data_IF_366021152100
#
_entry.id   IF_366021152100
#
_cell.length_a   1.000
_cell.length_b   1.000
_cell.length_c   1.000
_cell.angle_alpha   90.00
_cell.angle_beta   90.00
_cell.angle_gamma   90.00
#
_symmetry.space_group_name_H-M   'P 1'
#
loop_
_entity.id
_entity.type
_entity.pdbx_description
1 polymer ?
#
# COMPACT_ATOMS: atom_id res chain seq x y z
N UNK A 1 21.44 9.33 -23.77
CA UNK A 1 22.27 9.89 -23.92
C UNK A 1 23.83 9.59 -23.81
N UNK A 2 23.72 7.78 -23.54
CA UNK A 2 25.16 6.49 -23.87
C UNK A 2 25.24 6.72 -25.67
N UNK A 3 24.27 7.05 -26.17
CA UNK A 3 24.43 6.16 -27.74
C UNK A 3 25.07 7.92 -28.72
N UNK A 4 24.94 9.16 -27.91
CA UNK A 4 24.90 10.61 -28.43
C UNK A 4 25.94 11.08 -27.84
N UNK A 5 27.09 11.01 -28.03
CA UNK A 5 28.26 12.15 -27.05
C UNK A 5 27.79 14.06 -27.06
N UNK A 6 27.01 14.16 -28.46
CA UNK A 6 26.98 15.66 -28.69
C UNK A 6 25.77 15.99 -28.17
N UNK A 7 24.57 15.28 -27.60
CA UNK A 7 23.73 15.47 -26.52
C UNK A 7 24.13 15.72 -25.77
N UNK A 8 24.99 15.22 -24.84
CA UNK A 8 25.39 15.27 -23.43
C UNK A 8 26.34 16.49 -23.65
N UNK A 9 27.08 17.05 -24.53
CA UNK A 9 27.86 18.20 -24.79
C UNK A 9 27.18 19.17 -24.74
N UNK A 10 25.94 19.83 -25.23
CA UNK A 10 24.86 20.49 -25.54
C UNK A 10 23.94 20.31 -24.53
N UNK A 11 23.87 19.13 -23.30
CA UNK A 11 23.44 19.31 -22.16
C UNK A 11 23.99 20.12 -20.99
N UNK A 12 25.73 19.57 -21.12
CA UNK A 12 26.66 20.51 -20.59
C UNK A 12 26.71 21.65 -20.46
N UNK A 13 26.71 22.29 -21.73
CA UNK A 13 26.86 23.84 -22.24
C UNK A 13 25.27 24.66 -21.65
N UNK A 14 24.08 23.62 -21.76
CA UNK A 14 23.12 24.21 -21.38
C UNK A 14 22.86 24.67 -19.78
N UNK A 15 23.13 24.19 -18.60
CA UNK A 15 24.08 24.05 -17.20
C UNK A 15 25.02 24.75 -16.93
N UNK A 16 25.94 25.45 -17.73
CA UNK A 16 27.13 26.34 -17.61
C UNK A 16 28.56 25.14 -17.20
N UNK A 17 28.63 23.84 -16.86
CA UNK A 17 29.45 23.35 -17.12
C UNK A 17 30.12 22.53 -18.17
N UNK A 18 30.29 23.41 -19.13
CA UNK A 18 30.71 22.52 -20.45
C UNK A 18 32.19 22.63 -19.93
N UNK A 19 32.52 23.62 -19.23
CA UNK A 19 34.28 23.67 -18.80
C UNK A 19 34.76 23.52 -17.18
N UNK A 20 33.65 22.41 -17.15
CA UNK A 20 33.99 22.19 -15.51
C UNK A 20 34.96 20.80 -15.36
N UNK A 21 35.82 21.05 -14.66
CA UNK A 21 37.12 19.42 -14.63
C UNK A 21 36.43 18.49 -13.88
N UNK A 22 35.98 16.87 -14.18
CA UNK A 22 35.56 16.22 -13.49
C UNK A 22 36.87 15.87 -12.55
N UNK A 23 36.26 15.48 -11.39
CA UNK A 23 36.87 15.65 -10.01
C UNK A 23 37.18 14.25 -9.67
N UNK A 24 35.57 13.64 -10.20
CA UNK A 24 35.76 12.03 -9.40
C UNK A 24 34.97 11.59 -10.74
N UNK A 25 35.36 10.67 -11.63
CA UNK A 25 34.51 9.53 -12.02
C UNK A 25 34.11 8.03 -11.65
N UNK A 26 33.20 7.76 -11.83
CA UNK A 26 32.21 6.45 -11.17
C UNK A 26 31.63 6.06 -12.55
N UNK A 27 32.06 4.53 -12.45
CA UNK A 27 31.63 3.53 -13.87
C UNK A 27 31.39 2.33 -12.82
N UNK A 28 30.78 1.32 -13.58
CA UNK A 28 30.37 -0.51 -12.95
C UNK A 28 31.51 -0.58 -14.16
N UNK A 29 32.53 -1.98 -13.70
CA UNK A 29 33.25 -2.70 -14.39
C UNK A 29 33.15 -2.47 -15.76
N UNK A 30 32.05 -2.74 -16.52
CA UNK A 30 31.04 -2.54 -17.91
C UNK A 30 31.02 -1.62 -18.50
N UNK A 31 30.87 -0.44 -17.43
CA UNK A 31 30.79 0.54 -18.14
C UNK A 31 32.29 1.71 -18.32
N UNK A 32 33.50 1.05 -18.02
CA UNK A 32 34.83 2.15 -17.96
C UNK A 32 34.61 2.26 -19.31
N UNK A 33 35.08 1.17 -20.45
CA UNK A 33 35.25 1.78 -21.24
C UNK A 33 35.09 2.88 -22.34
N UNK A 34 33.26 3.06 -22.00
CA UNK A 34 32.89 3.89 -22.34
C UNK A 34 32.83 5.03 -21.59
N UNK A 35 33.34 5.34 -20.13
CA UNK A 35 33.57 6.51 -19.59
C UNK A 35 34.67 7.02 -19.95
N UNK A 36 35.29 6.20 -19.88
CA UNK A 36 37.00 6.61 -20.90
C UNK A 36 37.05 7.44 -22.45
N UNK A 37 36.08 6.62 -22.97
CA UNK A 37 35.85 7.17 -24.39
C UNK A 37 34.98 8.63 -23.85
N UNK A 38 34.17 8.34 -23.40
CA UNK A 38 33.47 10.28 -22.61
C UNK A 38 34.69 11.07 -22.11
N UNK A 39 35.37 10.64 -21.52
CA UNK A 39 36.33 11.53 -20.44
C UNK A 39 37.36 12.09 -21.96
N UNK A 40 37.80 11.17 -22.98
CA UNK A 40 38.57 12.00 -24.04
C UNK A 40 37.94 12.54 -25.03
N UNK A 41 36.16 12.47 -25.24
CA UNK A 41 35.46 13.18 -26.28
C UNK A 41 35.63 15.00 -25.54
N UNK A 42 35.57 14.79 -24.62
CA UNK A 42 35.77 16.22 -23.42
C UNK A 42 36.96 16.37 -23.41
N UNK A 43 38.15 15.94 -24.15
CA UNK A 43 39.40 16.73 -24.13
C UNK A 43 40.33 16.49 -23.06
N UNK A 44 39.97 15.45 -22.30
CA UNK A 44 40.74 15.12 -20.80
C UNK A 44 40.99 13.60 -21.49
N UNK A 45 42.34 13.31 -20.64
CA UNK A 45 42.58 12.08 -20.48
C UNK A 45 41.81 11.36 -19.15
N UNK A 46 41.76 10.08 -19.44
CA UNK A 46 41.22 9.11 -18.90
C UNK A 46 42.33 8.66 -17.99
N UNK A 47 41.86 7.92 -16.66
CA UNK A 47 42.86 7.59 -15.69
C UNK A 47 43.55 6.87 -16.10
N UNK A 48 44.56 6.52 -15.28
CA UNK A 48 45.41 5.13 -15.83
C UNK A 48 44.92 4.00 -14.99
N UNK A 49 44.50 4.15 -13.86
CA UNK A 49 43.84 3.23 -13.08
C UNK A 49 42.61 3.88 -12.83
N UNK A 50 41.20 2.63 -12.54
CA UNK A 50 40.29 2.84 -11.78
C UNK A 50 40.79 1.88 -10.58
N UNK A 51 39.84 2.54 -9.09
CA UNK A 51 40.22 2.03 -7.94
C UNK A 51 38.54 1.52 -7.95
N UNK A 52 38.19 -0.01 -7.68
CA UNK A 52 36.86 -0.78 -7.34
C UNK A 52 36.77 -0.63 -5.64
N UNK A 53 35.70 0.46 -5.84
CA UNK A 53 35.04 0.66 -4.28
C UNK A 53 33.74 0.00 -4.31
N UNK A 54 33.64 -1.10 -3.15
CA UNK A 54 32.06 -1.49 -3.05
C UNK A 54 31.31 -0.66 -1.97
N UNK A 55 30.30 -0.19 -2.68
CA UNK A 55 29.41 1.00 -1.79
C UNK A 55 28.66 -0.24 -0.98
N UNK A 56 28.49 0.34 0.22
CA UNK A 56 27.10 -0.37 0.56
C UNK A 56 26.12 0.03 0.43
N UNK A 57 24.95 -1.01 0.74
CA UNK A 57 23.91 -1.08 -0.02
C UNK A 57 22.86 0.38 0.21
N UNK A 58 22.73 1.02 -0.57
CA UNK A 58 22.24 2.23 -0.28
C UNK A 58 20.79 2.24 -0.50
N UNK A 59 19.46 2.28 0.69
CA UNK A 59 18.60 2.15 0.60
C UNK A 59 17.81 3.35 0.07
N UNK A 60 17.14 3.54 -1.21
CA UNK A 60 16.57 4.35 -1.50
C UNK A 60 14.83 4.69 -1.10
N UNK A 61 14.36 5.26 -0.88
CA UNK A 61 12.67 5.46 -0.74
C UNK A 61 12.53 5.63 -2.29
N UNK A 62 11.94 4.57 -2.76
CA UNK A 62 10.62 4.75 -3.83
C UNK A 62 9.57 5.03 -3.53
N UNK A 63 8.71 6.29 -3.99
CA UNK A 63 7.44 6.21 -4.51
C UNK A 63 7.01 5.53 -5.62
N UNK A 64 6.28 4.76 -5.16
CA UNK A 64 5.54 4.28 -6.62
C UNK A 64 3.93 4.56 -6.97
N UNK A 65 3.82 4.23 -7.80
CA UNK A 65 1.77 5.10 -8.23
C UNK A 65 2.03 3.70 -8.45
N UNK A 66 1.09 2.99 -7.80
CA UNK A 66 0.52 1.40 -8.74
C UNK A 66 -0.98 1.63 -8.79
N UNK A 67 -0.97 1.41 -9.91
CA UNK A 67 -3.01 0.80 -10.16
C UNK A 67 -2.75 -0.69 -9.69
N UNK A 68 -4.06 -0.20 -9.02
CA UNK A 68 -4.59 -2.02 -8.42
C UNK A 68 -5.55 -1.83 -9.40
N UNK A 69 -6.05 -3.37 -10.08
CA UNK A 69 -6.92 -3.63 -11.34
C UNK A 69 -8.44 -3.63 -10.33
N UNK A 70 -9.64 -3.33 -11.26
CA UNK A 70 -10.61 -3.83 -10.53
C UNK A 70 -10.91 -4.91 -9.97
N UNK A 71 -10.49 -5.54 -10.43
CA UNK A 71 -11.15 -7.23 -9.57
C UNK A 71 -10.13 -7.39 -7.72
N UNK A 72 -9.05 -6.60 -7.75
CA UNK A 72 -8.76 -6.07 -6.14
C UNK A 72 -9.58 -4.98 -5.44
N UNK A 73 -10.42 -3.94 -6.08
CA UNK A 73 -11.17 -4.19 -4.73
C UNK A 73 -12.65 -4.77 -5.00
N UNK A 74 -12.76 -5.61 -5.82
CA UNK A 74 -13.96 -6.14 -5.64
C UNK A 74 -13.46 -7.41 -4.98
N UNK A 75 -11.80 -7.61 -4.56
CA UNK A 75 -11.81 -9.01 -3.72
C UNK A 75 -11.98 -8.60 -2.24
N UNK A 76 -11.66 -6.86 -2.24
CA UNK A 76 -11.91 -6.12 -0.55
C UNK A 76 -13.08 -5.72 -0.10
N UNK A 77 -14.08 -5.56 -1.04
CA UNK A 77 -15.83 -5.52 -1.14
C UNK A 77 -16.29 -6.69 -0.33
N UNK A 78 -15.61 -8.43 -1.20
CA UNK A 78 -16.16 -9.45 -0.97
C UNK A 78 -15.39 -10.04 0.67
N UNK A 79 -14.04 -9.66 1.12
CA UNK A 79 -13.98 -9.99 2.01
C UNK A 79 -14.58 -8.72 3.60
N UNK A 80 -14.78 -7.67 3.22
CA UNK A 80 -15.88 -6.66 4.08
C UNK A 80 -17.13 -7.23 4.18
N UNK A 81 -17.88 -7.57 3.01
CA UNK A 81 -19.02 -8.24 3.09
C UNK A 81 -19.51 -9.32 3.76
N UNK A 82 -18.47 -10.73 3.53
CA UNK A 82 -18.33 -11.86 4.27
C UNK A 82 -18.26 -11.59 5.90
N UNK A 83 -16.99 -10.66 6.20
CA UNK A 83 -17.03 -10.50 7.76
C UNK A 83 -18.18 -9.93 8.27
N UNK A 84 -18.79 -8.28 7.95
CA UNK A 84 -20.55 -8.03 8.31
C UNK A 84 -21.49 -9.61 8.41
N UNK A 85 -21.19 -10.13 7.34
CA UNK A 85 -22.58 -11.34 7.64
C UNK A 85 -22.15 -12.37 8.85
N UNK A 86 -20.90 -12.48 9.24
CA UNK A 86 -19.97 -13.11 9.97
C UNK A 86 -19.97 -12.66 11.41
N UNK A 87 -20.30 -11.36 11.90
CA UNK A 87 -20.08 -10.07 12.70
C UNK A 87 -21.56 -9.99 13.42
N UNK A 88 -22.32 -10.54 12.13
CA UNK A 88 -24.01 -9.93 12.25
C UNK A 88 -24.47 -11.02 11.66
N UNK A 89 -24.75 -12.52 12.68
CA UNK A 89 -25.46 -13.35 11.90
C UNK A 89 -27.27 -13.42 11.79
N UNK A 90 -27.66 -12.19 12.19
CA UNK A 90 -29.00 -12.08 11.81
C UNK A 90 -29.34 -11.42 10.32
N UNK A 91 -28.16 -11.25 9.55
CA UNK A 91 -27.83 -10.48 8.23
C UNK A 91 -28.13 -12.01 7.81
N UNK A 92 -28.45 -12.44 6.81
CA UNK A 92 -28.32 -13.18 5.59
C UNK A 92 -27.64 -13.39 4.56
N UNK A 93 -27.57 -12.02 3.94
CA UNK A 93 -26.46 -11.56 2.65
C UNK A 93 -28.14 -11.54 1.36
N UNK A 94 -29.50 -11.99 2.13
CA UNK A 94 -29.77 -11.90 0.68
C UNK A 94 -31.17 -10.51 0.77
N UNK A 95 -30.46 -9.89 1.72
CA UNK A 95 -31.32 -9.29 1.93
C UNK A 95 -31.35 -7.95 0.07
N UNK A 96 -32.24 -6.98 -0.05
CA UNK A 96 -32.40 -6.45 -1.06
C UNK A 96 -30.97 -5.22 -1.04
N UNK A 97 -31.06 -4.37 0.17
CA UNK A 97 -29.83 -3.65 0.22
C UNK A 97 -28.51 -4.03 0.13
N UNK A 98 -28.27 -5.21 -0.08
CA UNK A 98 -27.30 -6.07 -0.53
C UNK A 98 -26.86 -5.82 -1.90
N UNK A 99 -27.87 -5.80 -2.46
CA UNK A 99 -27.78 -6.66 -4.19
C UNK A 99 -26.53 -5.46 -5.08
N UNK A 100 -26.48 -4.05 -4.63
CA UNK A 100 -25.52 -3.29 -5.05
C UNK A 100 -24.30 -3.83 -4.60
N UNK A 101 -24.22 -3.74 -3.49
CA UNK A 101 -22.05 -4.59 -2.91
C UNK A 101 -22.36 -6.12 -3.74
N UNK A 102 -23.17 -6.87 -3.64
CA UNK A 102 -23.00 -8.24 -4.31
C UNK A 102 -22.98 -7.82 -6.39
N UNK A 103 -23.61 -7.09 -6.70
CA UNK A 103 -23.50 -6.43 -8.17
C UNK A 103 -22.10 -6.13 -8.38
N UNK A 104 -21.76 -5.05 -7.52
CA UNK A 104 -20.22 -4.62 -7.46
C UNK A 104 -19.41 -5.87 -6.99
N UNK A 105 -19.35 -6.95 -6.55
CA UNK A 105 -18.23 -7.67 -6.41
C UNK A 105 -18.42 -9.00 -7.13
N UNK A 106 -19.92 -9.37 -8.51
CA UNK A 106 -19.88 -10.18 -9.27
C UNK A 106 -19.66 -9.76 -10.64
N UNK A 107 -19.85 -8.51 -10.85
CA UNK A 107 -19.90 -7.89 -12.55
C UNK A 107 -18.96 -6.65 -12.52
N UNK A 108 -18.11 -5.82 -11.12
CA UNK A 108 -17.56 -5.08 -11.24
C UNK A 108 -18.30 -3.73 -11.54
N UNK A 109 -17.84 -2.61 -11.42
CA UNK A 109 -18.73 -1.59 -11.27
C UNK A 109 -18.01 -0.30 -10.70
N UNK A 110 -19.01 1.10 -10.56
CA UNK A 110 -17.96 1.92 -10.27
C UNK A 110 -17.13 1.83 -8.70
N UNK A 111 -15.86 1.70 -8.48
CA UNK A 111 -15.21 1.37 -7.33
C UNK A 111 -15.23 2.52 -6.19
N UNK A 112 -15.36 4.09 -6.66
CA UNK A 112 -15.73 5.27 -5.56
C UNK A 112 -16.57 4.98 -4.82
N UNK A 113 -18.17 4.11 -5.14
CA UNK A 113 -19.32 4.21 -4.39
C UNK A 113 -19.52 3.18 -3.85
N UNK A 114 -18.45 1.95 -3.85
CA UNK A 114 -18.83 0.36 -2.77
C UNK A 114 -17.01 0.75 -1.79
N UNK A 115 -16.28 1.33 -2.72
CA UNK A 115 -14.82 1.23 -2.03
C UNK A 115 -13.91 2.55 -1.75
N UNK A 116 -13.53 2.57 -0.82
CA UNK A 116 -12.72 4.04 -0.82
C UNK A 116 -11.80 3.92 -0.16
N UNK A 117 -10.02 3.97 -0.54
CA UNK A 117 -9.06 4.44 0.17
C UNK A 117 -9.00 4.99 0.93
N UNK A 118 -8.35 5.04 2.04
CA UNK A 118 -7.97 6.57 2.85
C UNK A 118 -6.82 6.70 2.94
N UNK A 119 -6.86 8.38 3.30
CA UNK A 119 -5.27 8.68 3.42
C UNK A 119 -5.00 8.78 4.93
N UNK A 120 -5.70 8.31 6.24
CA UNK A 120 -5.94 8.26 7.49
C UNK A 120 -5.82 6.94 7.57
N UNK A 121 -5.37 6.47 8.88
CA UNK A 121 -5.57 5.38 9.68
C UNK A 121 -6.81 5.20 10.35
N UNK A 122 -7.36 3.98 10.71
CA UNK A 122 -8.61 4.13 11.45
C UNK A 122 -8.09 3.26 12.72
N UNK A 123 -7.03 3.03 12.87
CA UNK A 123 -6.40 1.80 14.18
C UNK A 123 -5.36 3.64 14.97
N UNK A 124 -5.74 4.37 16.01
CA UNK A 124 -5.24 4.94 16.61
C UNK A 124 -3.56 4.64 16.86
N UNK A 125 -3.55 3.57 17.56
CA UNK A 125 -1.89 2.98 17.56
C UNK A 125 -1.32 3.20 16.27
N UNK A 126 -1.67 3.02 14.95
CA UNK A 126 -0.79 2.96 14.16
C UNK A 126 -0.87 4.93 13.23
N UNK A 127 -1.90 5.57 13.70
CA UNK A 127 -1.28 7.09 14.14
C UNK A 127 -0.43 7.16 14.63
N UNK A 128 -0.14 6.86 15.60
CA UNK A 128 0.72 7.17 16.62
C UNK A 128 1.56 6.77 16.63
N UNK A 129 2.19 6.06 15.43
CA UNK A 129 3.49 5.67 14.45
C UNK A 129 3.96 4.16 14.86
N UNK A 130 2.68 3.80 16.07
CA UNK A 130 3.01 1.94 16.41
C UNK A 130 2.71 1.57 15.53
N UNK A 131 3.71 0.09 14.91
CA UNK A 131 3.65 -0.92 14.38
C UNK A 131 3.69 -2.44 15.06
N UNK A 132 2.68 -3.43 14.75
CA UNK A 132 2.40 -5.05 15.18
C UNK A 132 4.07 -5.22 14.86
N UNK A 133 4.52 -6.22 15.37
CA UNK A 133 5.48 -7.04 15.64
C UNK A 133 5.37 -8.35 15.27
N UNK A 134 3.42 -8.60 14.51
CA UNK A 134 3.67 -9.57 13.26
C UNK A 134 2.70 -8.95 12.22
N UNK A 135 2.60 -9.92 11.63
CA UNK A 135 1.78 -9.69 10.22
C UNK A 135 0.45 -9.96 10.78
N UNK A 136 -0.96 -9.20 10.58
CA UNK A 136 -2.05 -9.09 10.75
C UNK A 136 -2.60 -7.95 9.51
N UNK A 137 -4.32 -8.79 9.85
CA UNK A 137 -5.37 -7.95 8.58
C UNK A 137 -6.15 -7.36 10.22
N UNK A 138 -6.73 -6.17 10.10
CA UNK A 138 -7.90 -5.60 10.70
C UNK A 138 -9.17 -5.09 9.88
N UNK A 139 -10.26 -5.79 10.72
CA UNK A 139 -11.85 -5.55 10.32
C UNK A 139 -11.94 -4.98 11.24
N UNK A 140 -13.42 -4.10 10.62
CA UNK A 140 -14.27 -3.68 11.44
C UNK A 140 -15.76 -3.14 10.84
N UNK A 141 -16.83 -3.44 11.57
CA UNK A 141 -18.08 -3.20 11.20
C UNK A 141 -19.21 -2.30 11.83
N UNK A 142 -19.11 -1.21 11.08
CA UNK A 142 -20.52 -0.75 11.88
C UNK A 142 -21.15 -0.56 11.25
N UNK A 143 -22.68 -0.57 12.16
CA UNK A 143 -23.81 -1.03 11.74
C UNK A 143 -24.87 0.10 12.30
N UNK A 144 -24.95 1.01 12.17
CA UNK A 144 -25.69 2.11 12.53
C UNK A 144 -26.24 3.06 12.01
N UNK A 145 -27.40 4.26 11.93
CA UNK A 145 -27.45 5.16 11.20
C UNK A 145 -28.34 4.87 9.77
N UNK A 146 -28.73 3.57 9.90
CA UNK A 146 -29.42 3.06 8.98
C UNK A 146 -28.24 3.00 7.47
N UNK A 147 -27.30 2.69 8.19
CA UNK A 147 -26.21 2.08 6.76
C UNK A 147 -25.18 1.39 7.61
N UNK A 148 -24.65 0.49 6.90
CA UNK A 148 -23.81 -0.82 7.02
C UNK A 148 -22.16 -0.53 6.35
N UNK A 149 -21.30 -0.10 7.32
CA UNK A 149 -19.89 0.26 6.75
C UNK A 149 -18.73 -0.41 7.36
N UNK A 150 -18.02 -1.30 6.70
CA UNK A 150 -17.05 -1.67 6.85
C UNK A 150 -15.63 -1.14 6.63
N UNK A 151 -14.67 -1.66 7.81
CA UNK A 151 -13.21 -0.71 7.73
C UNK A 151 -11.87 -1.99 7.70
N UNK A 152 -11.62 -2.00 6.07
CA UNK A 152 -10.43 -3.03 5.96
C UNK A 152 -8.99 -2.76 5.71
N UNK A 153 -8.38 -3.23 6.70
CA UNK A 153 -7.06 -3.05 6.74
C UNK A 153 -5.83 -3.99 6.54
N UNK A 154 -5.72 -4.61 5.19
CA UNK A 154 -4.97 -6.11 5.36
C UNK A 154 -3.28 -5.52 4.79
N UNK A 155 -2.12 -6.72 5.56
CA UNK A 155 -1.11 -6.89 5.26
C UNK A 155 -0.77 -6.01 6.55
N UNK A 156 -1.01 -5.60 7.59
CA UNK A 156 -0.53 -4.68 8.58
C UNK A 156 0.72 -5.73 9.11
N UNK A 157 2.37 -4.47 8.96
CA UNK A 157 3.39 -5.47 9.61
C UNK A 157 4.36 -4.42 10.35
N UNK A 158 5.47 -5.14 10.66
CA UNK A 158 6.47 -4.58 11.68
C UNK A 158 6.83 -3.34 10.38
N UNK A 159 6.92 -3.55 9.43
CA UNK A 159 7.36 -2.71 8.04
C UNK A 159 6.90 -2.20 7.07
N UNK A 160 5.58 -2.54 7.31
CA UNK A 160 4.72 -1.70 6.45
C UNK A 160 3.22 -1.98 6.77
N UNK A 161 2.71 -0.46 6.41
CA UNK A 161 1.59 0.05 7.12
C UNK A 161 0.33 0.42 5.62
N UNK A 162 0.20 -0.65 4.49
CA UNK A 162 -0.59 -0.26 3.66
C UNK A 162 -2.02 0.71 4.12
N UNK A 163 -2.32 1.51 3.21
CA UNK A 163 -3.73 2.56 3.43
C UNK A 163 -4.61 1.41 3.66
N UNK A 164 -5.89 1.71 4.48
CA UNK A 164 -6.70 1.17 4.78
C UNK A 164 -8.06 1.60 4.01
N UNK A 165 -9.32 0.95 3.69
CA UNK A 165 -10.06 1.08 2.98
C UNK A 165 -11.49 0.81 3.52
N UNK A 166 -12.34 1.99 3.78
CA UNK A 166 -13.88 2.00 3.89
C UNK A 166 -14.54 1.65 2.80
N UNK A 167 -15.48 0.18 3.12
CA UNK A 167 -16.24 -0.42 2.47
C UNK A 167 -18.02 0.36 2.83
N UNK A 168 -18.31 0.57 1.58
CA UNK A 168 -20.25 0.94 2.32
C UNK A 168 -20.78 -0.45 1.47
N UNK A 169 -21.37 -1.48 2.56
CA UNK A 169 -22.19 -2.77 2.50
C UNK A 169 -23.35 -2.22 1.99
N UNK A 170 -23.76 -1.36 2.62
CA UNK A 170 -25.59 -1.06 2.09
C UNK A 170 -26.40 0.17 3.04
N UNK A 171 -27.75 -0.22 3.22
CA UNK A 171 -28.33 0.01 4.35
C UNK A 171 -28.52 -0.67 5.27
N UNK A 172 -28.96 -0.50 6.40
CA UNK A 172 -29.66 -1.53 7.57
C UNK A 172 -30.66 -1.80 7.31
N UNK A 173 -31.20 -3.11 6.58
CA UNK A 173 -32.50 -3.88 6.73
C UNK A 173 -33.53 -3.62 7.22
N UNK A 174 -32.54 -3.21 9.41
CA UNK A 174 -33.89 -3.55 10.18
C UNK A 174 -34.52 -2.12 10.29
N UNK A 175 -35.62 -2.00 9.93
CA UNK A 175 -36.76 -1.30 10.58
C UNK A 175 -36.32 -1.05 11.48
N UNK A 176 -35.83 -1.07 12.93
CA UNK A 176 -35.18 -0.09 14.06
C UNK A 176 -34.48 0.74 13.47
N UNK A 177 -34.49 1.62 14.08
CA UNK A 177 -33.01 2.34 14.16
C UNK A 177 -32.51 1.96 15.58
N UNK A 178 -31.35 1.20 15.70
CA UNK A 178 -31.06 0.79 16.97
C UNK A 178 -29.30 1.49 17.38
N UNK A 179 -29.00 1.57 18.40
CA UNK A 179 -27.69 2.41 18.58
C UNK A 179 -26.39 1.34 18.08
N UNK A 180 -25.56 2.41 17.21
CA UNK A 180 -24.56 1.94 16.45
C UNK A 180 -23.85 0.92 16.95
N UNK A 181 -23.57 -0.25 16.46
CA UNK A 181 -22.59 -1.17 16.84
C UNK A 181 -21.23 -1.55 16.01
N UNK A 182 -20.45 -1.05 16.43
CA UNK A 182 -19.10 -1.40 15.97
C UNK A 182 -18.48 -2.60 16.37
N UNK A 183 -18.38 -3.63 15.75
CA UNK A 183 -17.39 -5.20 15.83
C UNK A 183 -16.09 -4.79 15.29
N UNK A 184 -14.95 -5.30 16.07
CA UNK A 184 -13.30 -5.25 15.66
C UNK A 184 -12.60 -6.34 15.58
N UNK A 185 -12.12 -7.10 14.84
CA UNK A 185 -11.08 -8.34 15.18
C UNK A 185 -10.01 -7.70 14.75
N UNK A 186 -8.63 -8.34 14.36
CA UNK A 186 -7.41 -8.45 14.19
C UNK A 186 -7.11 -9.79 13.78
N UNK A 187 -6.70 -10.43 12.55
CA UNK A 187 -6.02 -11.80 12.63
C UNK A 187 -4.64 -11.83 12.07
N UNK A 188 -4.17 -12.19 13.77
CA UNK A 188 -2.55 -12.34 13.52
C UNK A 188 -1.92 -13.00 12.92
N UNK A 189 -1.04 -13.36 12.02
CA UNK A 189 -0.29 -14.55 11.33
C UNK A 189 1.04 -14.85 12.33
N UNK A 190 0.67 -16.03 12.60
CA UNK A 190 1.54 -16.83 13.40
C UNK A 190 3.04 -17.35 13.36
N UNK A 191 3.01 -17.82 12.05
CA UNK A 191 3.63 -18.30 11.09
C UNK A 191 3.50 -18.25 9.73
N UNK A 192 4.49 -17.16 9.16
CA UNK A 192 4.83 -17.08 7.77
C UNK A 192 5.60 -18.06 7.04
N UNK A 193 5.11 -19.48 7.34
CA UNK A 193 6.18 -20.67 6.61
C UNK A 193 5.87 -20.42 4.82
N UNK A 194 6.63 -20.54 4.14
CA UNK A 194 6.23 -20.08 2.63
C UNK A 194 5.30 -21.58 2.24
N UNK A 195 5.60 -23.00 3.09
CA UNK A 195 5.23 -23.96 2.15
C UNK A 195 3.80 -24.45 3.41
N UNK A 196 3.49 -23.89 4.05
CA UNK A 196 2.19 -24.24 4.90
C UNK A 196 1.10 -23.03 4.76
N UNK A 197 -0.02 -23.21 4.51
CA UNK A 197 -1.28 -22.74 4.66
C UNK A 197 -0.46 -21.87 5.89
N UNK A 198 -1.12 -20.30 5.80
CA UNK A 198 -0.65 -19.28 7.20
C UNK A 198 -1.19 -19.87 8.53
N UNK A 199 -1.00 -20.00 9.49
CA UNK A 199 -1.65 -20.27 10.51
C UNK A 199 -1.84 -18.63 11.42
N UNK A 200 -3.15 -18.07 11.46
CA UNK A 200 -3.29 -17.39 12.48
C UNK A 200 -4.31 -17.80 13.13
N UNK A 201 -4.67 -16.52 14.37
CA UNK A 201 -5.38 -16.73 15.31
C UNK A 201 -6.42 -15.32 15.03
N UNK A 202 -7.92 -15.11 14.76
CA UNK A 202 -8.53 -13.99 15.18
C UNK A 202 -9.05 -13.76 16.41
N UNK A 203 -8.29 -12.86 16.66
CA UNK A 203 -8.52 -12.06 18.20
C UNK A 203 -9.57 -10.56 17.83
N UNK A 204 -10.49 -10.30 18.80
CA UNK A 204 -11.25 -8.90 19.69
C UNK A 204 -10.22 -8.16 19.46
N UNK A 205 -10.17 -7.14 18.23
CA UNK A 205 -9.83 -5.81 18.67
C UNK A 205 -10.61 -5.06 19.84
N UNK A 206 -10.37 -5.50 21.07
CA UNK A 206 -11.07 -4.70 21.88
C UNK A 206 -10.86 -2.99 21.73
N UNK A 207 -12.06 -2.48 21.42
CA UNK A 207 -11.71 -0.87 21.57
C UNK A 207 -10.74 0.02 22.50
N UNK A 208 -10.48 -0.89 23.94
CA UNK A 208 -9.88 -0.18 24.65
C UNK A 208 -7.87 -0.66 24.69
N UNK A 209 -7.67 -1.99 23.69
CA UNK A 209 -6.48 -1.91 23.61
C UNK A 209 -5.78 -1.39 21.97
N UNK A 210 -6.98 -0.96 21.16
CA UNK A 210 -6.80 -0.23 19.98
C UNK A 210 -7.76 0.41 19.87
N UNK A 211 -7.39 2.32 20.24
CA UNK A 211 -8.29 3.27 20.13
C UNK A 211 -8.72 3.55 18.86
N UNK A 212 -10.38 3.11 18.31
CA UNK A 212 -10.65 3.51 17.16
C UNK A 212 -11.08 5.43 17.42
N UNK A 213 -11.24 5.83 16.04
CA UNK A 213 -10.78 7.00 15.41
C UNK A 213 -12.02 8.07 16.65
N UNK A 214 -11.25 9.60 16.46
CA UNK A 214 -12.66 10.11 17.15
C UNK A 214 -13.36 10.41 16.33
N UNK A 215 -14.58 10.73 16.61
CA UNK A 215 -15.90 11.56 16.28
C UNK A 215 -15.56 12.75 15.77
N UNK A 216 -15.97 13.70 14.57
CA UNK A 216 -16.01 14.38 14.20
C UNK A 216 -16.65 15.95 15.49
#
# INVERSE_FOLDING_TARGET
MRENPEMLRQYLRAHGIENAKPVHAIALPEEISWVEDLIRSLGFQPPANWTTTEFPPQKIQLVVNTHAAAPYFRAVAKIAFHYTLKMFPELTGHEREFDGIKDFIWNGGEISRFVQQRDDQFVENFRRGMRPTKWTHILAVERGGGVITCYVQLFVGPRSLPPPYTVSIGRDPSAILTKPRLISHQYVILTANPMQVPQGVMEDANPVNHVWIPRP
#
